data_IF_196453039313
#
_entry.id   IF_196453039313
#
_cell.length_a   1.000
_cell.length_b   1.000
_cell.length_c   1.000
_cell.angle_alpha   90.00
_cell.angle_beta   90.00
_cell.angle_gamma   90.00
#
_symmetry.space_group_name_H-M   'P 1'
#
loop_
_entity.id
_entity.type
_entity.pdbx_description
1 polymer ?
#
# COMPACT_ATOMS: atom_id res chain seq x y z
N UNK A 1 -7.38 -1.18 -15.09
CA UNK A 1 -5.97 -1.64 -15.11
C UNK A 1 -5.78 -2.90 -14.61
N UNK A 2 -4.83 -3.95 -15.05
CA UNK A 2 -4.59 -5.21 -14.36
C UNK A 2 -4.52 -5.11 -12.78
N UNK A 3 -3.62 -4.32 -12.19
CA UNK A 3 -3.64 -4.66 -10.80
C UNK A 3 -4.85 -4.16 -10.10
N UNK A 4 -5.29 -2.91 -10.43
CA UNK A 4 -6.68 -3.06 -9.71
C UNK A 4 -7.96 -3.64 -10.03
N UNK A 5 -8.02 -4.54 -11.07
CA UNK A 5 -8.73 -5.35 -11.52
C UNK A 5 -8.45 -6.51 -10.71
N UNK A 6 -7.46 -6.76 -10.44
CA UNK A 6 -6.88 -8.56 -9.86
C UNK A 6 -7.68 -8.07 -8.31
N UNK A 7 -7.45 -6.85 -7.44
CA UNK A 7 -7.59 -6.71 -6.20
C UNK A 7 -8.78 -6.26 -6.37
N UNK A 8 -9.84 -5.93 -6.82
CA UNK A 8 -11.13 -5.42 -6.89
C UNK A 8 -11.66 -7.08 -6.81
N UNK A 9 -11.45 -8.04 -7.82
CA UNK A 9 -11.83 -9.43 -7.71
C UNK A 9 -11.43 -10.11 -6.50
N UNK A 10 -10.47 -10.32 -6.39
CA UNK A 10 -10.07 -10.47 -4.73
C UNK A 10 -10.97 -10.77 -3.99
N UNK A 11 -11.43 -9.14 -3.68
CA UNK A 11 -12.45 -8.61 -2.64
C UNK A 11 -13.88 -9.14 -3.02
N UNK A 12 -14.07 -9.57 -4.17
CA UNK A 12 -15.68 -9.78 -4.15
C UNK A 12 -15.77 -10.88 -4.39
N UNK A 13 -14.78 -11.85 -4.63
CA UNK A 13 -14.68 -13.30 -4.13
C UNK A 13 -14.60 -13.57 -2.98
N UNK A 14 -14.02 -12.88 -2.30
CA UNK A 14 -14.06 -12.98 -0.64
C UNK A 14 -14.97 -12.12 0.13
N UNK A 15 -16.02 -11.36 -0.42
CA UNK A 15 -16.85 -11.18 0.39
C UNK A 15 -16.48 -9.99 1.05
N UNK A 16 -15.71 -9.11 0.88
CA UNK A 16 -15.34 -8.08 1.97
C UNK A 16 -15.65 -7.12 1.82
N UNK A 17 -16.35 -6.72 2.75
CA UNK A 17 -17.31 -5.40 3.17
C UNK A 17 -16.51 -4.15 2.26
N UNK A 18 -18.11 -3.83 1.96
CA UNK A 18 -17.91 -2.34 0.89
C UNK A 18 -16.68 -1.70 1.45
N UNK A 19 -16.77 -0.94 2.91
CA UNK A 19 -16.03 -0.66 3.35
C UNK A 19 -14.27 -0.35 3.40
N UNK A 20 -14.56 -1.81 3.51
CA UNK A 20 -12.91 -2.39 3.68
C UNK A 20 -12.25 -2.63 2.26
N UNK A 21 -13.41 -2.84 1.21
CA UNK A 21 -12.47 -2.79 0.09
C UNK A 21 -12.48 -1.58 -0.48
N UNK A 22 -13.30 -0.18 0.05
CA UNK A 22 -12.46 1.26 -0.50
C UNK A 22 -11.46 1.28 0.58
N UNK A 23 -11.16 0.95 1.47
CA UNK A 23 -9.79 1.34 2.12
C UNK A 23 -8.73 0.91 1.34
N UNK A 24 -8.95 -0.66 1.36
CA UNK A 24 -7.44 -1.22 0.17
C UNK A 24 -7.78 -0.35 -0.96
N UNK A 25 -8.84 -0.27 -1.72
CA UNK A 25 -8.30 0.35 -3.17
C UNK A 25 -7.73 1.84 -3.02
N UNK A 26 -8.33 2.36 -2.30
CA UNK A 26 -7.66 3.97 -1.70
C UNK A 26 -5.73 3.56 -1.29
N UNK A 27 -5.54 2.28 -0.75
CA UNK A 27 -4.05 2.32 0.09
C UNK A 27 -3.51 1.38 -1.39
N UNK A 28 -3.76 0.72 -2.37
CA UNK A 28 -3.42 0.25 -3.29
C UNK A 28 -3.25 1.14 -4.23
N UNK A 29 -4.22 2.43 -4.32
CA UNK A 29 -3.96 3.49 -5.81
C UNK A 29 -2.69 4.34 -4.98
N UNK A 30 -2.36 4.82 -3.92
CA UNK A 30 -1.30 5.63 -3.14
C UNK A 30 0.23 4.69 -3.15
N UNK A 31 -0.23 3.74 -2.69
CA UNK A 31 1.32 2.84 -2.86
C UNK A 31 1.91 2.12 -4.06
N UNK A 32 0.56 2.31 -5.17
CA UNK A 32 1.09 1.50 -6.03
C UNK A 32 1.63 2.93 -7.08
N UNK A 33 1.01 4.32 -7.23
CA UNK A 33 1.48 5.38 -7.73
C UNK A 33 2.53 5.70 -7.32
N UNK A 34 2.74 5.69 -5.71
CA UNK A 34 4.64 5.67 -5.36
C UNK A 34 5.34 4.74 -6.28
N UNK A 35 5.52 3.56 -6.23
CA UNK A 35 6.30 2.80 -7.10
C UNK A 35 6.44 3.43 -8.50
N UNK A 36 5.78 3.76 -9.47
CA UNK A 36 5.36 4.22 -10.23
C UNK A 36 6.16 5.45 -10.43
N UNK A 37 5.88 6.47 -9.66
CA UNK A 37 6.52 7.93 -9.97
C UNK A 37 7.87 7.94 -9.14
N UNK A 38 8.53 7.43 -8.02
CA UNK A 38 9.26 7.75 -7.42
C UNK A 38 10.28 6.74 -7.09
N UNK A 39 9.81 5.05 -7.26
CA UNK A 39 10.90 4.47 -6.92
C UNK A 39 11.82 3.84 -8.11
N UNK A 40 11.49 4.37 -9.61
CA UNK A 40 12.33 4.00 -10.25
C UNK A 40 12.70 2.58 -10.95
N UNK A 41 11.69 1.88 -10.47
CA UNK A 41 11.72 0.12 -10.62
C UNK A 41 10.97 0.00 -12.18
N UNK A 42 11.57 -1.30 -12.30
CA UNK A 42 11.63 -1.56 -14.08
C UNK A 42 10.21 -2.17 -13.74
N UNK A 43 10.07 -3.30 -12.64
CA UNK A 43 8.91 -3.74 -12.03
C UNK A 43 8.46 -4.33 -10.93
N UNK A 44 7.40 -4.35 -10.76
CA UNK A 44 6.64 -4.31 -10.08
C UNK A 44 5.44 -5.48 -9.76
N UNK A 45 5.33 -5.65 -7.97
CA UNK A 45 4.11 -7.43 -8.30
C UNK A 45 3.17 -6.49 -7.26
N UNK A 46 2.21 -7.12 -7.49
CA UNK A 46 1.24 -6.55 -6.09
C UNK A 46 0.42 -8.43 -5.86
N UNK A 47 0.33 -8.65 -4.51
CA UNK A 47 -0.51 -9.74 -4.34
C UNK A 47 -1.59 -9.20 -3.17
N UNK A 48 -2.86 -9.61 -3.65
CA UNK A 48 -3.87 -9.16 -2.37
C UNK A 48 -4.69 -10.82 -1.32
N UNK A 49 -4.37 -10.90 -0.36
CA UNK A 49 -4.80 -12.05 0.60
C UNK A 49 -5.69 -11.91 1.43
N UNK A 50 -6.65 -12.41 1.28
CA UNK A 50 -8.00 -12.15 2.55
C UNK A 50 -8.42 -13.25 2.79
N UNK A 51 -8.50 -13.26 4.33
CA UNK A 51 -8.52 -14.60 5.16
C UNK A 51 -9.84 -13.97 6.01
N UNK A 52 -10.26 -14.87 7.16
CA UNK A 52 -11.46 -14.73 8.05
C UNK A 52 -11.37 -13.42 8.37
N UNK A 53 -9.88 -13.10 8.72
CA UNK A 53 -10.06 -11.71 9.87
C UNK A 53 -9.42 -10.23 9.20
N UNK A 54 -8.47 -10.72 8.05
CA UNK A 54 -7.72 -9.45 7.31
C UNK A 54 -7.72 -9.52 6.03
N UNK A 55 -7.13 -8.60 5.39
CA UNK A 55 -7.05 -8.34 4.03
C UNK A 55 -5.52 -8.08 4.08
N UNK A 56 -4.88 -8.61 3.30
CA UNK A 56 -3.64 -8.35 3.11
C UNK A 56 -3.15 -7.37 1.72
N UNK A 57 -2.32 -6.49 1.25
CA UNK A 57 -1.94 -6.15 0.50
C UNK A 57 -0.43 -6.31 0.51
N UNK A 58 0.10 -7.08 -0.54
CA UNK A 58 1.64 -7.43 -0.43
C UNK A 58 2.14 -6.57 -1.90
N UNK A 59 3.37 -5.51 -2.05
CA UNK A 59 3.87 -4.84 -2.93
C UNK A 59 5.09 -4.99 -2.92
N UNK A 60 5.74 -5.54 -4.05
CA UNK A 60 6.69 -5.72 -4.09
C UNK A 60 7.52 -4.98 -5.30
N UNK A 61 9.02 -4.12 -5.63
CA UNK A 61 9.78 -3.99 -6.93
C UNK A 61 10.93 -3.67 -6.77
N UNK A 62 11.56 -3.81 -7.65
CA UNK A 62 13.04 -3.53 -7.79
C UNK A 62 13.48 -2.25 -7.89
N UNK A 63 12.97 -1.48 -7.30
CA UNK A 63 13.47 0.07 -7.67
C UNK A 63 14.38 0.82 -6.24
N UNK A 64 14.72 1.71 -6.07
CA UNK A 64 15.45 2.19 -5.07
C UNK A 64 15.05 2.14 -4.04
N UNK A 65 15.54 1.76 -2.37
CA UNK A 65 15.44 1.11 -1.34
C UNK A 65 14.55 2.53 -0.97
N UNK A 66 13.52 2.58 -0.35
CA UNK A 66 13.00 3.48 0.27
C UNK A 66 11.44 2.78 1.55
N UNK A 67 11.69 2.95 2.07
CA UNK A 67 11.34 2.64 3.60
C UNK A 67 10.03 3.58 4.36
N UNK A 68 8.70 3.55 3.61
CA UNK A 68 7.59 4.42 3.99
C UNK A 68 7.39 4.44 5.92
N UNK A 69 7.60 3.23 6.54
CA UNK A 69 7.47 3.29 7.61
C UNK A 69 8.47 3.55 8.71
N UNK A 70 9.59 4.50 8.25
CA UNK A 70 10.60 4.73 8.50
C UNK A 70 10.25 6.20 9.05
N UNK A 71 8.78 7.15 8.72
CA UNK A 71 8.61 8.67 9.58
C UNK A 71 7.81 8.41 10.69
N UNK A 72 7.89 9.02 10.97
CA UNK A 72 6.61 9.08 12.03
C UNK A 72 5.65 10.09 11.21
N UNK A 73 4.59 9.99 12.01
CA UNK A 73 3.58 10.58 12.22
C UNK A 73 3.47 12.47 11.36
N UNK A 74 4.39 12.73 12.96
CA UNK A 74 4.12 14.27 12.58
C UNK A 74 5.10 14.75 11.41
N UNK A 75 5.97 14.22 10.87
CA UNK A 75 6.97 14.39 9.41
C UNK A 75 5.78 13.95 8.56
N UNK A 76 5.40 12.59 8.71
CA UNK A 76 3.89 12.26 7.40
C UNK A 76 3.01 14.12 7.69
N UNK A 77 2.49 14.28 7.96
CA UNK A 77 1.78 15.43 8.54
C UNK A 77 2.51 16.35 7.75
N UNK A 78 3.68 16.55 8.51
CA UNK A 78 4.17 18.18 7.65
C UNK A 78 4.70 18.05 6.08
N UNK A 79 4.67 16.81 5.49
CA UNK A 79 4.91 16.39 4.02
C UNK A 79 3.47 16.81 3.34
N UNK A 80 2.71 16.73 4.24
CA UNK A 80 1.20 16.51 3.66
C UNK A 80 0.95 17.89 3.80
N UNK A 81 1.21 18.82 4.79
CA UNK A 81 1.19 20.29 4.63
C UNK A 81 2.01 21.01 3.86
N UNK A 82 2.62 20.67 3.56
CA UNK A 82 4.11 21.41 2.27
C UNK A 82 3.80 20.69 0.82
N UNK A 83 2.17 19.84 0.70
CA UNK A 83 2.33 19.13 -0.36
C UNK A 83 3.34 18.58 -1.11
N UNK A 84 4.01 17.88 -0.24
CA UNK A 84 5.28 16.37 -0.60
C UNK A 84 4.48 16.05 -1.34
N UNK A 85 4.86 15.14 -2.55
CA UNK A 85 4.21 14.19 -3.46
C UNK A 85 5.17 12.91 -2.77
N UNK A 86 4.06 11.81 -2.35
CA UNK A 86 4.21 10.94 -1.97
C UNK A 86 4.08 10.85 -0.40
N UNK A 87 4.85 11.64 0.31
CA UNK A 87 4.18 12.25 1.95
C UNK A 87 2.40 11.93 2.40
N UNK A 88 1.77 12.17 1.51
CA UNK A 88 0.61 12.15 1.81
C UNK A 88 0.13 11.88 1.62
N UNK A 89 0.26 10.55 0.42
CA UNK A 89 -0.25 8.94 -0.06
C UNK A 89 0.29 8.33 0.71
N UNK A 90 1.46 7.93 1.89
CA UNK A 90 1.90 7.08 2.92
C UNK A 90 1.22 7.67 4.38
N UNK A 91 0.73 8.91 4.36
CA UNK A 91 0.57 9.45 5.40
C UNK A 91 -1.11 9.10 5.25
N UNK A 92 -1.95 9.16 4.56
CA UNK A 92 -3.14 8.72 4.49
C UNK A 92 -3.56 6.66 4.71
N UNK A 93 -2.22 6.33 4.12
CA UNK A 93 -2.44 5.07 3.87
C UNK A 93 -1.91 4.35 5.53
N UNK A 94 -1.34 5.09 6.00
CA UNK A 94 -1.04 4.60 8.05
C UNK A 94 -2.42 4.74 8.39
N UNK A 95 -2.90 5.85 8.36
CA UNK A 95 -4.38 5.82 8.86
C UNK A 95 -5.51 5.16 8.23
N UNK A 96 -5.26 4.72 7.05
CA UNK A 96 -6.45 4.04 6.74
C UNK A 96 -6.34 2.33 7.40
N UNK A 97 -4.47 1.81 7.34
CA UNK A 97 -4.69 0.57 7.05
C UNK A 97 -4.72 0.25 8.95
N UNK A 98 -4.48 -0.92 9.42
CA UNK A 98 -4.04 -1.77 11.06
C UNK A 98 -2.81 -2.13 11.01
N UNK A 99 -2.15 -2.22 10.10
CA UNK A 99 -0.23 -2.39 10.08
C UNK A 99 0.18 -1.89 8.63
N UNK A 100 1.58 -1.70 8.70
CA UNK A 100 2.34 -1.51 7.70
C UNK A 100 3.63 -2.06 8.38
N UNK A 101 4.56 -2.80 7.71
CA UNK A 101 5.28 -3.72 7.12
C UNK A 101 6.51 -3.33 6.40
N UNK A 102 7.36 -3.33 6.22
CA UNK A 102 8.67 -2.76 5.54
C UNK A 102 9.80 -3.68 5.48
N UNK A 103 10.46 -4.34 4.28
CA UNK A 103 11.88 -4.98 4.19
C UNK A 103 12.48 -4.93 2.74
N UNK A 104 13.86 -4.35 2.45
CA UNK A 104 14.62 -4.26 1.46
C UNK A 104 15.44 -5.48 1.50
N UNK A 105 15.20 -6.30 0.71
CA UNK A 105 16.09 -7.79 0.43
C UNK A 105 15.95 -8.26 -0.93
N UNK A 106 17.40 -8.60 -1.14
CA UNK A 106 17.48 -9.38 -2.72
C UNK A 106 17.45 -7.76 -3.67
N UNK A 107 17.55 -7.07 -3.80
CA UNK A 107 17.42 -5.95 -4.61
C UNK A 107 15.96 -5.82 -4.29
N UNK A 108 14.92 -6.32 -3.83
CA UNK A 108 13.70 -5.79 -3.73
C UNK A 108 13.28 -5.05 -2.91
N UNK A 109 12.04 -3.60 -2.75
CA UNK A 109 11.01 -3.55 -1.87
C UNK A 109 10.23 -4.16 -1.48
N UNK A 110 10.00 -4.77 -0.14
CA UNK A 110 8.33 -5.10 0.17
C UNK A 110 8.06 -4.84 1.03
N UNK A 111 6.62 -4.09 0.31
CA UNK A 111 5.97 -3.68 1.44
C UNK A 111 4.60 -4.37 1.64
N UNK A 112 4.37 -4.50 2.75
CA UNK A 112 2.97 -5.18 3.28
C UNK A 112 2.36 -4.31 4.02
N UNK A 113 0.57 -4.54 3.90
CA UNK A 113 -0.21 -3.60 4.56
C UNK A 113 -1.43 -4.34 4.89
N UNK A 114 -1.63 -4.59 5.95
CA UNK A 114 -2.90 -5.17 6.66
C UNK A 114 -4.08 -4.58 7.03
N UNK A 115 -5.21 -4.96 6.70
CA UNK A 115 -6.45 -4.08 7.30
C UNK A 115 -7.56 -5.05 7.64
N UNK A 116 -7.93 -5.05 8.89
CA UNK A 116 -8.16 -6.12 9.71
C UNK A 116 -9.91 -5.79 9.50
N UNK A 117 -10.56 -6.97 9.27
CA UNK A 117 -12.09 -6.98 8.28
C UNK A 117 -12.66 -6.58 10.04
N UNK A 118 -13.79 -5.74 9.27
CA UNK A 118 -15.27 -5.33 10.00
C UNK A 118 -15.59 -6.95 10.74
#
# INVERSE_FOLDING_TARGET
>A
EVVASYVEETLEKSEVAMRDSYKINIALDELYSNIVRYSGASEAKVSCVVDEHTVTLHLQDNGVPFDPTAKEDADMEQLAEEEQIGGRGIFLVKKLMSKMTYCYENGYNELTVKLQRM
#
